data_IF_043764242714
#
_entry.id   IF_043764242714
#
_cell.length_a   1.000
_cell.length_b   1.000
_cell.length_c   1.000
_cell.angle_alpha   90.00
_cell.angle_beta   90.00
_cell.angle_gamma   90.00
#
_symmetry.space_group_name_H-M   'P 1'
#
loop_
_entity.id
_entity.type
_entity.pdbx_description
1 polymer ?
#
# COMPACT_ATOMS: atom_id res chain seq x y z
N UNK A 1 0.35 3.97 -10.81
CA UNK A 1 1.75 3.55 -11.58
C UNK A 1 2.61 4.39 -11.78
N UNK A 2 3.87 4.59 -11.59
CA UNK A 2 4.98 5.32 -12.20
C UNK A 2 5.06 5.91 -13.28
N UNK A 3 4.66 7.17 -13.44
CA UNK A 3 4.40 7.78 -14.86
C UNK A 3 6.15 7.93 -15.58
N UNK A 4 6.28 7.89 -17.30
CA UNK A 4 7.49 8.93 -17.85
C UNK A 4 7.47 9.85 -17.14
N UNK A 5 9.08 10.21 -17.14
CA UNK A 5 8.99 11.73 -17.18
C UNK A 5 8.73 13.08 -18.00
N UNK A 6 8.31 12.92 -18.92
CA UNK A 6 7.32 13.71 -20.14
C UNK A 6 5.81 13.71 -19.06
N UNK A 7 5.24 12.52 -18.62
CA UNK A 7 3.77 12.53 -18.49
C UNK A 7 4.19 12.71 -16.58
N UNK A 8 5.32 12.76 -16.00
CA UNK A 8 4.95 13.33 -14.39
C UNK A 8 5.00 14.93 -14.95
N UNK A 9 5.62 15.58 -15.64
CA UNK A 9 5.84 17.28 -15.88
C UNK A 9 4.63 17.50 -16.18
N UNK A 10 3.98 16.66 -17.16
CA UNK A 10 2.33 17.10 -17.50
C UNK A 10 1.46 17.07 -16.46
N UNK A 11 1.67 16.40 -15.64
CA UNK A 11 0.66 16.02 -14.52
C UNK A 11 0.73 17.02 -13.70
N UNK A 12 1.95 17.31 -12.96
CA UNK A 12 2.35 18.95 -12.18
C UNK A 12 1.90 19.76 -12.96
N UNK A 13 2.52 20.09 -14.49
CA UNK A 13 1.75 21.22 -14.52
C UNK A 13 0.32 21.85 -14.72
N UNK A 14 -0.43 20.45 -15.38
CA UNK A 14 -2.22 20.89 -14.99
C UNK A 14 -2.67 21.05 -13.80
N UNK A 15 -1.78 20.38 -12.64
CA UNK A 15 -2.44 20.55 -11.00
C UNK A 15 -3.95 19.93 -10.93
N UNK A 16 -3.88 19.15 -11.90
CA UNK A 16 -5.32 18.02 -11.60
C UNK A 16 -4.89 16.76 -11.07
N UNK A 17 -3.69 16.29 -10.70
CA UNK A 17 -3.62 14.90 -10.21
C UNK A 17 -3.18 14.95 -8.98
N UNK A 18 -3.31 13.94 -8.21
CA UNK A 18 -3.15 13.96 -6.76
C UNK A 18 -2.51 12.56 -6.84
N UNK A 19 -1.23 12.74 -5.48
CA UNK A 19 -0.88 11.69 -5.71
C UNK A 19 -1.41 10.39 -4.87
N UNK A 20 -1.38 9.58 -5.38
CA UNK A 20 -1.94 8.20 -4.79
C UNK A 20 -0.76 7.88 -3.55
N UNK A 21 -1.33 8.13 -2.39
CA UNK A 21 -0.36 7.82 -1.17
C UNK A 21 -0.71 5.98 -0.68
N UNK A 22 -1.58 5.48 -1.52
CA UNK A 22 -1.86 3.94 -0.86
C UNK A 22 -2.74 3.95 -0.06
N UNK A 23 -2.91 4.81 0.93
CA UNK A 23 -3.54 4.88 2.16
C UNK A 23 -5.30 4.94 1.46
N UNK A 24 -5.57 3.85 2.08
CA UNK A 24 -7.21 3.60 1.74
C UNK A 24 -8.02 3.58 3.07
N UNK A 25 -9.34 3.93 3.51
CA UNK A 25 -10.25 3.92 4.42
C UNK A 25 -11.84 3.39 3.90
N UNK A 26 -11.98 2.54 4.35
CA UNK A 26 -13.75 1.26 3.82
C UNK A 26 -13.96 1.18 4.79
N UNK A 27 -15.39 1.08 4.57
CA UNK A 27 -15.91 0.18 5.35
C UNK A 27 -15.82 -1.49 4.53
N UNK A 28 -15.35 -2.59 5.54
CA UNK A 28 -15.32 -3.42 5.75
C UNK A 28 -15.97 -4.69 4.65
N UNK A 29 -17.35 -4.74 4.68
CA UNK A 29 -18.57 -5.48 4.09
C UNK A 29 -18.56 -4.25 2.44
N UNK A 30 -18.09 -3.27 2.42
CA UNK A 30 -17.95 -2.73 0.82
C UNK A 30 -16.84 -3.23 -0.10
N UNK A 31 -15.85 -3.24 1.05
CA UNK A 31 -14.56 -4.04 0.31
C UNK A 31 -14.86 -5.36 -0.14
N UNK A 32 -15.72 -6.43 0.76
CA UNK A 32 -16.03 -7.55 0.30
C UNK A 32 -17.06 -7.61 -0.58
N UNK A 33 -18.10 -6.70 -0.90
CA UNK A 33 -18.48 -6.68 -1.47
C UNK A 33 -18.31 -6.53 -2.99
N UNK A 34 -17.32 -5.62 -3.08
CA UNK A 34 -16.15 -5.34 -4.39
C UNK A 34 -15.66 -6.82 -4.78
N UNK A 35 -14.98 -7.52 -4.05
CA UNK A 35 -14.04 -8.88 -3.85
C UNK A 35 -15.30 -9.63 -4.38
N UNK A 36 -16.47 -9.61 -4.28
CA UNK A 36 -17.27 -10.56 -4.71
C UNK A 36 -17.70 -10.36 -6.40
N UNK A 37 -17.51 -8.86 -6.77
CA UNK A 37 -17.82 -8.60 -8.05
C UNK A 37 -16.84 -9.13 -9.01
N UNK A 38 -15.57 -8.16 -8.79
CA UNK A 38 -14.45 -8.40 -9.17
C UNK A 38 -13.63 -9.59 -9.34
N UNK A 39 -13.56 -9.72 -8.20
CA UNK A 39 -12.35 -11.21 -7.87
C UNK A 39 -12.88 -12.11 -6.92
N UNK A 40 -13.90 -12.84 -7.48
CA UNK A 40 -14.65 -13.90 -6.79
C UNK A 40 -14.25 -15.14 -6.55
N UNK A 41 -13.15 -15.71 -7.18
CA UNK A 41 -12.20 -16.45 -6.67
C UNK A 41 -12.06 -16.26 -4.93
N UNK A 42 -11.47 -15.23 -4.93
CA UNK A 42 -10.54 -14.26 -3.56
C UNK A 42 -11.54 -14.25 -2.92
N UNK A 43 -12.66 -13.59 -3.13
CA UNK A 43 -13.99 -13.50 -1.96
C UNK A 43 -14.12 -14.62 -1.53
N UNK A 44 -14.42 -16.02 -1.97
CA UNK A 44 -14.80 -17.42 -1.86
C UNK A 44 -13.86 -17.78 -0.82
N UNK A 45 -12.54 -17.67 -0.94
CA UNK A 45 -11.31 -17.61 -0.01
C UNK A 45 -11.34 -17.29 1.08
N UNK A 46 -11.81 -15.63 1.15
CA UNK A 46 -11.49 -15.01 2.31
C UNK A 46 -12.85 -15.05 2.70
N UNK A 47 -14.14 -15.74 2.76
CA UNK A 47 -15.41 -15.87 3.01
C UNK A 47 -14.97 -17.22 3.90
N UNK A 48 -14.57 -18.40 3.66
CA UNK A 48 -13.55 -19.75 3.61
C UNK A 48 -12.97 -19.55 5.18
N UNK A 49 -11.91 -18.63 4.87
CA UNK A 49 -11.38 -18.06 6.18
C UNK A 49 -11.92 -17.51 7.47
N UNK A 50 -12.65 -16.52 6.89
CA UNK A 50 -13.45 -15.71 7.86
C UNK A 50 -14.71 -16.61 8.13
N UNK A 51 -15.07 -17.77 7.96
CA UNK A 51 -15.96 -18.95 8.36
C UNK A 51 -15.40 -19.75 9.48
N UNK A 52 -13.52 -19.85 9.55
CA UNK A 52 -13.07 -20.54 10.88
C UNK A 52 -12.25 -19.73 11.77
N UNK A 53 -12.86 -18.48 11.54
CA UNK A 53 -12.34 -16.99 12.63
C UNK A 53 -13.19 -17.90 14.04
N UNK A 54 -12.36 -17.55 15.17
CA UNK A 54 -12.29 -17.52 16.19
C UNK A 54 -12.48 -19.08 16.97
N UNK A 55 -12.24 -20.41 15.91
CA UNK A 55 -12.31 -21.44 15.85
C UNK A 55 -10.75 -22.15 16.01
N UNK A 56 -11.06 -22.85 16.32
CA UNK A 56 -9.74 -24.30 16.79
C UNK A 56 -9.00 -24.44 15.20
N UNK A 57 -9.87 -24.28 14.37
CA UNK A 57 -8.79 -24.30 12.98
C UNK A 57 -8.32 -23.22 12.16
N UNK A 58 -9.12 -22.00 13.03
CA UNK A 58 -8.52 -20.90 11.99
C UNK A 58 -7.16 -20.91 11.25
N UNK A 59 -6.50 -21.36 12.03
CA UNK A 59 -4.83 -20.82 12.00
C UNK A 59 -4.31 -22.27 10.56
N UNK A 60 -5.30 -23.63 10.95
CA UNK A 60 -5.20 -24.57 10.00
C UNK A 60 -5.58 -23.64 8.21
N UNK A 61 -7.14 -23.80 8.31
CA UNK A 61 -7.45 -22.86 7.14
C UNK A 61 -7.08 -21.86 6.54
N UNK A 62 -6.26 -20.86 7.31
CA UNK A 62 -5.61 -19.86 6.87
C UNK A 62 -4.17 -20.23 6.23
N UNK A 63 -3.74 -20.92 6.68
CA UNK A 63 -2.51 -21.45 6.17
C UNK A 63 -2.81 -22.63 4.91
N UNK A 64 -3.72 -23.03 4.71
CA UNK A 64 -3.89 -24.11 3.32
C UNK A 64 -4.71 -22.55 1.97
N UNK A 65 -5.28 -21.63 3.04
CA UNK A 65 -5.92 -21.14 1.81
C UNK A 65 -5.26 -19.91 0.93
N UNK A 66 -4.35 -18.97 2.33
CA UNK A 66 -3.98 -17.62 1.82
C UNK A 66 -2.88 -18.28 0.91
N UNK A 67 -2.24 -18.96 0.69
CA UNK A 67 -1.30 -19.14 -0.14
C UNK A 67 -1.93 -19.28 -1.51
N UNK A 68 -3.23 -20.29 -1.82
CA UNK A 68 -3.95 -19.80 -2.78
C UNK A 68 -4.52 -18.79 -3.50
N UNK A 69 -4.55 -17.63 -2.63
CA UNK A 69 -4.76 -16.66 -3.04
C UNK A 69 -4.37 -15.76 -4.06
N UNK A 70 -4.87 -15.37 -5.26
CA UNK A 70 -4.33 -14.18 -6.18
C UNK A 70 -3.22 -13.23 -6.26
N UNK A 71 -2.39 -13.18 -6.19
CA UNK A 71 -1.02 -12.30 -5.66
C UNK A 71 -1.44 -10.86 -6.76
N UNK A 72 -2.11 -10.11 -6.44
CA UNK A 72 -2.67 -8.73 -7.21
C UNK A 72 -2.65 -7.95 -6.04
N UNK A 73 -2.51 -6.19 -6.46
CA UNK A 73 -2.50 -5.40 -5.22
C UNK A 73 -3.84 -4.82 -5.55
N UNK A 74 -4.28 -4.16 -4.38
CA UNK A 74 -5.72 -4.11 -4.03
C UNK A 74 -6.27 -2.80 -5.19
N UNK A 75 -4.63 -1.76 -5.88
CA UNK A 75 -5.33 -0.78 -6.78
C UNK A 75 -6.00 -1.82 -7.81
N UNK A 76 -5.03 -2.67 -8.83
CA UNK A 76 -5.12 -3.43 -9.92
C UNK A 76 -6.78 -4.36 -9.55
N UNK A 77 -6.62 -4.87 -7.99
CA UNK A 77 -8.17 -5.79 -7.73
C UNK A 77 -9.06 -5.06 -7.93
N UNK A 78 -9.06 -3.94 -7.69
CA UNK A 78 -10.30 -3.03 -7.07
C UNK A 78 -10.29 -1.79 -7.31
N UNK A 79 -9.29 -0.75 -7.27
CA UNK A 79 -9.50 0.94 -7.12
C UNK A 79 -9.72 1.33 -8.67
N UNK A 80 -9.09 0.82 -9.52
CA UNK A 80 -9.03 0.84 -11.13
C UNK A 80 -10.32 0.23 -12.15
N UNK A 81 -11.49 -0.52 -10.94
CA UNK A 81 -12.37 -0.92 -11.52
C UNK A 81 -13.48 -0.51 -10.71
N UNK A 82 -13.49 0.32 -10.04
CA UNK A 82 -14.84 0.65 -9.23
C UNK A 82 -15.34 2.05 -9.66
N UNK A 83 -16.47 2.26 -9.63
CA UNK A 83 -17.00 3.32 -10.53
C UNK A 83 -16.57 4.60 -9.95
N UNK A 84 -16.17 5.76 -10.88
CA UNK A 84 -15.28 6.93 -9.93
C UNK A 84 -16.22 7.53 -8.96
N UNK A 85 -17.67 7.60 -9.55
CA UNK A 85 -18.20 8.11 -8.20
C UNK A 85 -18.58 7.58 -7.22
N UNK A 86 -18.18 6.33 -7.34
CA UNK A 86 -18.00 5.56 -5.94
C UNK A 86 -16.69 6.24 -4.99
N UNK A 87 -15.89 6.07 -5.31
CA UNK A 87 -14.62 7.08 -4.66
C UNK A 87 -15.00 8.25 -4.48
N UNK A 88 -14.04 8.99 -3.22
CA UNK A 88 -14.00 9.82 -2.75
C UNK A 88 -12.50 10.16 -2.60
N UNK A 89 -11.76 11.36 -2.77
CA UNK A 89 -10.54 12.10 -2.78
C UNK A 89 -10.50 12.89 -1.70
N UNK A 90 -9.53 12.57 -0.56
CA UNK A 90 -9.16 13.42 0.49
C UNK A 90 -8.05 14.14 0.10
N UNK A 91 -7.99 15.61 -0.39
CA UNK A 91 -6.53 16.20 -0.71
C UNK A 91 -6.35 16.60 1.07
N UNK A 92 -4.98 15.89 1.11
CA UNK A 92 -4.42 16.09 2.91
C UNK A 92 -2.89 16.19 2.62
N UNK A 93 -2.15 17.57 3.18
CA UNK A 93 -1.22 18.04 3.43
C UNK A 93 -1.08 17.21 4.70
N UNK A 94 0.12 15.80 5.04
CA UNK A 94 0.04 15.17 6.07
C UNK A 94 1.53 15.27 6.15
N UNK A 95 2.28 16.50 5.48
CA UNK A 95 3.92 15.93 5.50
C UNK A 95 4.00 14.71 5.19
N UNK A 96 3.72 13.95 4.46
CA UNK A 96 4.56 12.57 3.87
C UNK A 96 5.52 12.64 2.79
N UNK A 97 6.17 12.21 3.48
CA UNK A 97 7.30 12.13 2.19
C UNK A 97 7.41 10.27 1.71
N UNK A 98 7.43 10.05 0.65
CA UNK A 98 7.78 8.25 0.18
C UNK A 98 9.00 8.09 0.55
N UNK A 99 9.80 7.59 1.36
CA UNK A 99 11.04 7.15 1.71
C UNK A 99 11.24 6.18 0.35
N UNK A 100 11.56 6.38 -0.63
CA UNK A 100 11.42 5.37 -1.45
C UNK A 100 12.54 4.58 -1.97
N UNK A 101 13.88 5.48 -0.89
CA UNK A 101 14.84 4.88 -0.98
C UNK A 101 15.71 5.30 0.07
N UNK A 102 16.71 5.23 0.38
CA UNK A 102 17.68 5.46 1.47
C UNK A 102 18.29 6.73 1.57
N UNK A 103 18.56 7.35 0.34
CA UNK A 103 18.72 8.69 -0.02
C UNK A 103 17.87 9.87 0.66
N UNK A 104 16.95 9.19 0.15
CA UNK A 104 15.30 10.07 0.95
C UNK A 104 15.39 10.14 2.16
N UNK A 105 15.20 8.87 2.94
CA UNK A 105 15.69 9.10 4.36
C UNK A 105 16.58 9.64 4.87
N UNK A 106 17.81 9.75 4.49
CA UNK A 106 18.95 10.33 4.71
C UNK A 106 18.49 12.06 4.80
N UNK A 107 18.19 12.51 3.60
CA UNK A 107 17.90 13.92 3.42
C UNK A 107 16.65 14.59 4.68
N UNK A 108 15.71 13.22 4.49
CA UNK A 108 14.65 14.05 5.82
C UNK A 108 14.88 13.69 6.96
N UNK A 109 16.01 13.09 7.11
CA UNK A 109 16.56 12.81 8.45
C UNK A 109 17.27 14.14 9.06
N UNK A 110 18.13 14.66 8.13
CA UNK A 110 18.54 15.75 8.31
C UNK A 110 17.98 16.98 7.96
N UNK A 111 17.14 17.16 6.86
CA UNK A 111 15.94 18.26 7.54
C UNK A 111 15.27 18.55 8.68
N UNK A 112 15.74 17.55 9.37
CA UNK A 112 14.48 17.64 10.46
C UNK A 112 16.04 17.47 12.03
N UNK A 113 16.82 18.10 11.36
CA UNK A 113 18.22 17.81 12.70
C UNK A 113 18.27 17.08 13.13
N UNK A 114 17.69 15.97 12.79
CA UNK A 114 17.78 14.04 13.58
C UNK A 114 19.23 13.58 13.61
N UNK A 115 20.37 14.82 13.53
CA UNK A 115 21.41 14.06 13.35
C UNK A 115 22.40 12.61 14.42
N UNK A 116 21.57 12.51 15.35
CA UNK A 116 22.39 11.25 16.04
C UNK A 116 21.53 10.08 15.32
N UNK A 117 20.48 9.69 14.68
CA UNK A 117 19.76 8.73 14.26
C UNK A 117 20.65 8.46 12.70
N UNK A 118 20.71 9.75 12.09
CA UNK A 118 22.19 9.61 11.09
C UNK A 118 23.37 8.69 11.56
N UNK A 119 23.79 9.07 12.37
CA UNK A 119 25.53 8.60 12.68
C UNK A 119 24.93 6.75 13.22
N UNK A 120 24.52 6.67 13.94
CA UNK A 120 23.60 5.35 14.54
C UNK A 120 23.17 4.83 13.06
N UNK A 121 22.48 5.00 12.15
CA UNK A 121 22.20 4.45 10.29
C UNK A 121 23.54 4.16 9.87
N UNK A 122 23.98 5.21 9.83
CA UNK A 122 25.62 4.98 9.21
C UNK A 122 26.09 3.92 9.34
N UNK A 123 26.73 3.38 11.03
CA UNK A 123 27.09 2.48 11.77
C UNK A 123 26.63 1.15 11.36
N UNK A 124 25.24 0.74 11.26
CA UNK A 124 24.62 -0.14 10.57
C UNK A 124 24.80 -0.69 9.39
N UNK A 125 24.89 0.35 8.31
CA UNK A 125 24.81 -0.13 6.96
C UNK A 125 26.51 -0.34 6.75
N UNK A 126 27.55 -0.15 7.55
CA UNK A 126 28.85 -0.20 7.19
C UNK A 126 29.21 -1.54 8.17
N UNK A 127 28.54 -1.91 9.20
CA UNK A 127 28.45 -3.75 9.68
C UNK A 127 27.79 -4.30 8.97
N UNK A 128 27.09 -3.95 7.79
CA UNK A 128 26.67 -4.91 6.74
C UNK A 128 27.26 -5.39 5.47
N UNK A 129 27.97 -4.28 5.11
CA UNK A 129 28.40 -4.49 4.08
C UNK A 129 30.29 -4.54 4.31
N UNK A 130 30.84 -5.60 5.41
CA UNK A 130 31.55 -6.05 6.03
C UNK A 130 31.40 -7.42 6.27
N UNK A 131 30.33 -8.27 5.68
CA UNK A 131 29.76 -9.41 5.81
C UNK A 131 29.84 -10.28 4.49
#
# INVERSE_FOLDING_TARGET
>A
EKPDKETAEEFIESGNYLWNTGIYVWKAKSLLDHYEKLQPDTHDKLQTMMKSYDTEDQEKVINDHYPTLTKISIDYAIMEKVDPKEVRIIKADLGWTDIGNWEALYEELEKRGLNDKIEKFRQIQNSSNNS
#
